data_IF_086871164021
#
_entry.id   IF_086871164021
#
_cell.length_a   1.000
_cell.length_b   1.000
_cell.length_c   1.000
_cell.angle_alpha   90.00
_cell.angle_beta   90.00
_cell.angle_gamma   90.00
#
_symmetry.space_group_name_H-M   'P 1'
#
loop_
_entity.id
_entity.type
_entity.pdbx_description
1 polymer ?
#
# COMPACT_ATOMS: atom_id res chain seq x y z
N UNK A 1 -39.74 -32.04 42.93
CA UNK A 1 -40.18 -31.23 41.64
C UNK A 1 -39.86 -29.97 42.41
N UNK A 2 -40.14 -29.72 43.60
CA UNK A 2 -39.51 -28.66 43.91
C UNK A 2 -38.16 -28.19 43.94
N UNK A 3 -37.09 -29.00 44.29
CA UNK A 3 -35.44 -29.02 43.93
C UNK A 3 -35.53 -28.30 42.43
N UNK A 4 -35.89 -29.18 41.71
CA UNK A 4 -35.10 -28.98 40.29
C UNK A 4 -36.11 -27.49 39.93
N UNK A 5 -36.56 -26.90 40.37
CA UNK A 5 -37.45 -25.47 40.10
C UNK A 5 -36.60 -24.40 40.96
N UNK A 6 -35.77 -24.76 42.18
CA UNK A 6 -34.71 -23.76 42.47
C UNK A 6 -33.21 -23.99 42.27
N UNK A 7 -33.37 -25.04 41.55
CA UNK A 7 -31.67 -25.26 40.78
C UNK A 7 -31.57 -24.76 39.92
N UNK A 8 -32.48 -24.32 38.84
CA UNK A 8 -33.30 -23.59 37.84
C UNK A 8 -32.77 -22.45 37.56
N UNK A 9 -33.11 -21.83 38.88
CA UNK A 9 -33.46 -20.31 39.08
C UNK A 9 -31.74 -19.55 39.81
N UNK A 10 -31.54 -20.51 40.49
CA UNK A 10 -29.71 -20.06 41.36
C UNK A 10 -28.89 -19.73 39.95
N UNK A 11 -28.90 -21.12 39.13
CA UNK A 11 -28.28 -21.42 37.76
C UNK A 11 -28.38 -20.22 37.05
N UNK A 12 -29.73 -19.44 36.65
CA UNK A 12 -29.80 -18.11 35.99
C UNK A 12 -29.38 -17.22 36.63
N UNK A 13 -29.46 -17.12 38.04
CA UNK A 13 -28.82 -16.13 38.66
C UNK A 13 -27.08 -15.95 38.30
N UNK A 14 -26.55 -17.30 38.48
CA UNK A 14 -25.10 -17.40 38.21
C UNK A 14 -24.77 -17.03 36.81
N UNK A 15 -25.45 -17.23 35.86
CA UNK A 15 -24.99 -17.35 34.41
C UNK A 15 -25.18 -15.76 34.21
N UNK A 16 -26.28 -14.62 34.71
CA UNK A 16 -26.85 -13.63 34.40
C UNK A 16 -25.71 -12.61 35.22
N UNK A 17 -25.14 -13.07 36.63
CA UNK A 17 -24.09 -12.43 37.37
C UNK A 17 -22.60 -12.25 36.06
N UNK A 18 -22.15 -13.39 35.53
CA UNK A 18 -20.94 -13.98 34.97
C UNK A 18 -21.09 -12.89 33.68
N UNK A 19 -22.36 -13.21 33.33
CA UNK A 19 -21.98 -12.20 32.36
C UNK A 19 -21.92 -10.71 32.42
N UNK A 20 -22.90 -10.11 33.51
CA UNK A 20 -22.80 -8.52 33.98
C UNK A 20 -20.81 -8.11 34.25
N UNK A 21 -20.50 -9.55 34.89
CA UNK A 21 -18.82 -9.43 34.86
C UNK A 21 -17.85 -9.29 33.95
N UNK A 22 -18.56 -9.35 32.69
CA UNK A 22 -18.06 -9.47 31.40
C UNK A 22 -17.55 -10.93 30.83
N UNK A 23 -17.65 -11.87 31.41
CA UNK A 23 -17.28 -13.49 31.31
C UNK A 23 -18.06 -13.87 29.79
N UNK A 24 -17.08 -14.48 29.05
CA UNK A 24 -17.55 -14.68 27.47
C UNK A 24 -18.40 -16.62 28.11
N UNK A 25 -18.84 -16.85 26.82
CA UNK A 25 -19.55 -18.03 26.73
C UNK A 25 -18.96 -19.26 26.81
N UNK A 26 -17.78 -19.11 26.83
CA UNK A 26 -16.28 -19.97 26.78
C UNK A 26 -16.34 -20.15 28.45
N UNK A 27 -16.19 -19.39 28.92
CA UNK A 27 -15.54 -19.41 30.35
C UNK A 27 -17.13 -20.02 31.30
N UNK A 28 -17.90 -18.83 30.67
CA UNK A 28 -19.52 -19.65 31.88
C UNK A 28 -19.59 -21.24 31.38
N UNK A 29 -19.34 -21.76 30.74
CA UNK A 29 -19.75 -22.95 30.42
C UNK A 29 -18.74 -23.70 30.94
N UNK A 30 -17.27 -23.46 30.82
CA UNK A 30 -15.90 -24.03 31.40
C UNK A 30 -16.43 -24.24 33.15
N UNK A 31 -16.93 -22.95 33.75
CA UNK A 31 -16.83 -22.86 35.27
C UNK A 31 -18.70 -23.60 35.88
N UNK A 32 -19.63 -23.29 34.77
CA UNK A 32 -20.96 -24.23 35.37
C UNK A 32 -21.12 -25.36 34.73
N UNK A 33 -20.44 -25.81 33.86
CA UNK A 33 -20.76 -26.98 33.62
C UNK A 33 -21.96 -27.41 32.32
N UNK A 34 -22.44 -26.31 31.92
CA UNK A 34 -23.75 -26.53 31.10
C UNK A 34 -22.91 -25.86 29.54
N UNK A 35 -24.45 -25.89 28.80
CA UNK A 35 -24.09 -26.55 27.02
C UNK A 35 -24.07 -24.36 27.17
N UNK A 36 -23.86 -24.10 25.37
CA UNK A 36 -24.01 -22.84 25.24
C UNK A 36 -25.53 -22.38 24.92
N UNK A 37 -26.03 -23.31 24.40
CA UNK A 37 -27.60 -23.53 24.09
C UNK A 37 -28.50 -22.99 25.41
N UNK A 38 -28.10 -23.63 26.80
CA UNK A 38 -28.44 -23.42 27.82
C UNK A 38 -28.23 -22.02 28.26
N UNK A 39 -27.27 -21.38 28.25
CA UNK A 39 -26.42 -20.09 28.44
C UNK A 39 -27.46 -18.89 27.58
N UNK A 40 -27.60 -19.34 25.99
CA UNK A 40 -28.24 -18.11 25.50
C UNK A 40 -30.14 -18.70 26.07
N UNK A 41 -30.82 -19.65 26.32
CA UNK A 41 -31.91 -19.65 26.51
C UNK A 41 -32.02 -19.26 28.50
N UNK A 42 -30.82 -18.76 28.99
CA UNK A 42 -30.99 -18.44 30.18
C UNK A 42 -31.57 -16.77 30.03
N UNK A 43 -29.92 -16.25 29.28
CA UNK A 43 -30.00 -14.98 28.84
C UNK A 43 -31.27 -14.16 27.83
N UNK A 44 -31.73 -15.00 27.58
CA UNK A 44 -33.03 -14.78 26.80
C UNK A 44 -32.66 -14.40 25.26
N UNK A 45 -31.13 -15.08 24.93
CA UNK A 45 -31.06 -14.54 23.70
C UNK A 45 -31.42 -15.33 22.15
N UNK A 46 -32.21 -16.58 23.02
CA UNK A 46 -32.92 -17.64 21.96
C UNK A 46 -34.49 -16.68 22.18
N UNK A 47 -34.93 -15.53 21.51
CA UNK A 47 -36.76 -15.23 21.45
C UNK A 47 -36.77 -14.12 21.06
N UNK A 48 -35.72 -13.64 21.01
CA UNK A 48 -36.09 -11.92 20.09
C UNK A 48 -35.62 -11.70 19.02
N UNK A 49 -34.78 -12.74 18.04
CA UNK A 49 -34.71 -12.70 16.39
C UNK A 49 -36.93 -12.00 16.31
N UNK A 50 -35.93 -11.06 15.59
CA UNK A 50 -37.14 -9.97 14.83
C UNK A 50 -37.67 -10.96 14.15
N UNK A 51 -39.20 -11.47 14.18
CA UNK A 51 -40.25 -12.56 14.05
C UNK A 51 -39.74 -12.69 12.40
N UNK A 52 -39.39 -13.29 11.56
CA UNK A 52 -39.36 -12.76 10.41
C UNK A 52 -40.70 -13.69 9.42
N UNK A 53 -40.94 -12.39 8.61
CA UNK A 53 -42.66 -12.51 8.31
C UNK A 53 -42.14 -13.42 7.36
N UNK A 54 -43.48 -14.35 7.81
CA UNK A 54 -43.80 -15.67 7.29
C UNK A 54 -44.04 -15.57 5.56
N UNK A 55 -43.11 -16.11 4.70
CA UNK A 55 -43.44 -15.64 3.69
C UNK A 55 -44.79 -16.60 2.79
N UNK A 56 -45.68 -15.04 2.53
CA UNK A 56 -46.69 -15.53 2.05
C UNK A 56 -46.81 -15.18 0.48
N UNK A 57 -47.88 -15.63 -0.17
CA UNK A 57 -47.74 -15.83 -1.94
C UNK A 57 -47.64 -14.27 -2.17
N UNK A 58 -48.40 -13.29 -1.10
CA UNK A 58 -48.44 -12.39 -1.43
C UNK A 58 -47.13 -11.43 -1.71
N UNK A 59 -46.10 -11.56 -0.58
CA UNK A 59 -45.08 -11.33 -0.35
C UNK A 59 -43.47 -11.74 -1.30
N UNK A 60 -44.29 -13.14 -2.01
CA UNK A 60 -43.69 -13.71 -3.14
C UNK A 60 -43.34 -13.22 -4.20
N UNK A 61 -44.84 -12.54 -4.80
CA UNK A 61 -45.83 -11.80 -5.88
C UNK A 61 -44.95 -10.29 -5.37
N UNK A 62 -45.10 -9.81 -4.62
CA UNK A 62 -44.05 -8.38 -4.69
C UNK A 62 -42.63 -8.51 -4.49
N UNK A 63 -42.26 -9.37 -3.99
CA UNK A 63 -40.54 -9.67 -4.04
C UNK A 63 -40.33 -9.96 -5.77
N UNK A 64 -41.03 -11.03 -6.80
CA UNK A 64 -40.90 -11.07 -7.70
C UNK A 64 -40.97 -9.80 -8.40
N UNK A 65 -42.44 -8.83 -8.70
CA UNK A 65 -42.28 -7.85 -9.20
C UNK A 65 -41.34 -6.90 -9.50
N UNK A 66 -40.84 -6.50 -8.00
CA UNK A 66 -39.52 -5.81 -7.24
C UNK A 66 -38.80 -5.95 -8.11
N UNK A 67 -38.21 -7.19 -8.37
CA UNK A 67 -37.05 -7.68 -9.24
C UNK A 67 -37.30 -7.68 -10.55
N UNK A 68 -38.38 -8.23 -11.35
CA UNK A 68 -38.73 -7.83 -12.77
C UNK A 68 -38.50 -6.25 -12.84
N UNK A 69 -39.14 -5.56 -11.87
CA UNK A 69 -39.02 -3.64 -12.14
C UNK A 69 -37.23 -3.45 -11.85
N UNK A 70 -36.02 -3.93 -11.40
CA UNK A 70 -35.09 -3.77 -11.48
C UNK A 70 -34.03 -3.88 -10.47
N UNK A 71 -35.22 -4.32 -9.29
CA UNK A 71 -34.26 -4.24 -7.97
C UNK A 71 -33.46 -5.45 -7.91
N UNK A 72 -32.26 -5.19 -7.39
CA UNK A 72 -31.57 -5.73 -6.27
C UNK A 72 -32.39 -6.87 -5.39
N UNK A 73 -31.46 -7.56 -4.89
CA UNK A 73 -31.93 -9.00 -3.77
C UNK A 73 -31.86 -8.10 -2.14
N UNK A 74 -30.16 -7.11 -1.96
CA UNK A 74 -30.30 -6.33 -1.15
C UNK A 74 -31.53 -5.59 -0.90
N UNK A 75 -32.06 -4.80 -1.90
CA UNK A 75 -32.88 -3.80 -1.67
C UNK A 75 -34.46 -4.43 -1.83
N UNK A 76 -34.74 -5.65 -2.72
CA UNK A 76 -35.98 -6.23 -2.11
C UNK A 76 -36.05 -6.72 -0.64
N UNK A 77 -34.81 -7.13 -0.11
CA UNK A 77 -34.52 -7.80 1.42
C UNK A 77 -35.18 -6.42 2.27
N UNK A 78 -34.60 -5.47 1.62
CA UNK A 78 -34.52 -4.59 2.99
C UNK A 78 -36.60 -3.42 2.80
N UNK A 79 -36.64 -3.47 1.93
CA UNK A 79 -37.85 -3.27 1.13
C UNK A 79 -38.84 -4.14 2.09
N UNK A 80 -39.03 -5.65 1.85
CA UNK A 80 -40.02 -6.72 2.38
C UNK A 80 -39.51 -7.06 3.55
N UNK A 81 -38.64 -6.62 4.54
CA UNK A 81 -38.12 -6.64 5.53
C UNK A 81 -37.83 -8.41 5.56
N UNK A 82 -37.46 -8.93 4.50
CA UNK A 82 -36.86 -10.77 4.49
C UNK A 82 -35.83 -10.78 4.58
N UNK A 83 -35.35 -12.07 4.64
CA UNK A 83 -33.70 -12.53 4.29
C UNK A 83 -33.46 -12.42 2.81
N UNK A 84 -32.07 -11.98 2.72
CA UNK A 84 -31.42 -12.03 1.47
C UNK A 84 -31.39 -12.83 0.35
N UNK A 85 -31.37 -14.58 1.55
CA UNK A 85 -31.31 -15.45 1.11
C UNK A 85 -32.45 -16.43 0.63
N UNK A 86 -33.87 -15.77 1.50
CA UNK A 86 -35.19 -15.86 1.03
C UNK A 86 -35.19 -15.11 0.08
N UNK A 87 -35.17 -14.38 -0.55
CA UNK A 87 -35.50 -13.24 -1.79
C UNK A 87 -34.90 -13.83 -3.27
N UNK A 88 -33.62 -13.78 -2.26
CA UNK A 88 -33.12 -14.70 -3.43
C UNK A 88 -33.53 -15.87 -4.31
N UNK A 89 -34.05 -16.88 -3.34
CA UNK A 89 -34.59 -18.14 -4.24
C UNK A 89 -36.42 -17.59 -4.73
N UNK A 90 -36.67 -17.11 -4.13
CA UNK A 90 -37.75 -16.42 -4.79
C UNK A 90 -37.42 -15.82 -5.93
N UNK A 91 -36.54 -15.26 -6.31
CA UNK A 91 -35.68 -14.31 -7.72
C UNK A 91 -35.17 -15.00 -8.89
N UNK A 92 -34.59 -16.05 -8.32
CA UNK A 92 -33.46 -16.73 -9.01
C UNK A 92 -33.11 -16.57 -10.12
N UNK A 93 -34.86 -17.10 -10.53
CA UNK A 93 -35.05 -17.38 -11.90
C UNK A 93 -35.90 -16.38 -12.62
N UNK A 94 -35.52 -15.22 -12.64
CA UNK A 94 -35.69 -13.72 -12.81
C UNK A 94 -34.60 -13.18 -13.52
N UNK A 95 -34.40 -13.05 -14.35
CA UNK A 95 -33.06 -12.33 -15.00
C UNK A 95 -32.70 -10.80 -14.49
N UNK A 96 -31.86 -10.37 -13.79
CA UNK A 96 -31.75 -9.13 -13.56
C UNK A 96 -30.60 -8.87 -14.38
N UNK A 97 -30.85 -7.40 -15.16
CA UNK A 97 -30.01 -6.63 -16.13
C UNK A 97 -29.67 -5.24 -15.16
N UNK A 98 -28.96 -4.99 -14.69
CA UNK A 98 -28.70 -3.59 -14.02
C UNK A 98 -28.94 -2.46 -15.55
N UNK A 99 -30.01 -1.72 -15.13
CA UNK A 99 -30.07 -0.69 -15.94
C UNK A 99 -29.85 0.69 -16.30
N UNK A 100 -29.17 0.82 -17.17
CA UNK A 100 -28.19 1.39 -17.27
C UNK A 100 -27.76 3.07 -16.62
N UNK A 101 -28.99 3.77 -16.01
CA UNK A 101 -29.21 4.92 -14.98
C UNK A 101 -28.27 3.99 -13.93
N UNK A 102 -28.80 3.20 -13.44
CA UNK A 102 -28.70 2.34 -12.45
C UNK A 102 -26.80 1.94 -11.94
N UNK A 103 -26.54 1.38 -13.47
CA UNK A 103 -24.94 1.44 -13.60
C UNK A 103 -24.15 2.51 -13.73
N UNK A 104 -24.53 3.46 -13.95
CA UNK A 104 -23.91 4.91 -13.94
C UNK A 104 -23.96 5.31 -12.40
N UNK A 105 -25.19 5.73 -11.99
CA UNK A 105 -25.17 5.86 -10.77
C UNK A 105 -24.30 5.48 -10.04
N UNK A 106 -24.34 3.81 -10.12
CA UNK A 106 -23.23 3.01 -8.92
C UNK A 106 -21.74 3.12 -9.31
N UNK A 107 -21.68 3.32 -10.46
CA UNK A 107 -20.28 3.83 -11.31
C UNK A 107 -19.64 5.15 -11.00
N UNK A 108 -20.55 5.94 -10.64
CA UNK A 108 -20.66 7.32 -9.99
C UNK A 108 -20.21 7.48 -8.63
N UNK A 109 -21.04 6.72 -8.06
CA UNK A 109 -20.81 6.39 -6.37
C UNK A 109 -19.16 5.62 -5.93
N UNK A 110 -18.97 4.99 -6.76
CA UNK A 110 -17.85 4.00 -6.72
C UNK A 110 -16.62 5.10 -7.06
N UNK A 111 -16.74 6.17 -8.27
CA UNK A 111 -15.46 7.09 -8.52
C UNK A 111 -15.68 7.82 -7.41
N UNK A 112 -16.74 8.45 -7.04
CA UNK A 112 -16.98 9.62 -6.30
C UNK A 112 -16.10 8.91 -4.25
N UNK A 113 -16.41 7.92 -4.00
CA UNK A 113 -15.68 6.88 -3.02
C UNK A 113 -14.17 6.94 -3.17
N UNK A 114 -13.68 6.77 -4.15
CA UNK A 114 -12.00 6.43 -4.53
C UNK A 114 -11.47 7.75 -4.46
N UNK A 115 -12.21 8.99 -5.23
CA UNK A 115 -11.49 9.95 -4.95
C UNK A 115 -11.60 10.94 -3.59
N UNK A 116 -12.52 10.81 -3.05
CA UNK A 116 -12.61 11.07 -1.72
C UNK A 116 -11.79 10.24 -0.23
N UNK A 117 -11.14 8.66 -0.89
CA UNK A 117 -9.95 8.03 -0.03
C UNK A 117 -9.08 8.61 -0.87
N UNK A 118 -8.85 9.08 -2.01
CA UNK A 118 -7.50 9.51 -2.14
C UNK A 118 -7.37 11.04 -1.62
N UNK A 119 -8.15 11.72 -1.71
CA UNK A 119 -7.94 13.02 -1.00
C UNK A 119 -7.28 12.59 0.17
N UNK A 120 -8.47 11.84 1.26
CA UNK A 120 -7.95 11.30 2.26
C UNK A 120 -6.71 10.79 2.74
N UNK A 121 -5.91 10.13 1.62
CA UNK A 121 -4.93 9.49 1.73
C UNK A 121 -3.73 10.11 1.55
N UNK A 122 -4.09 11.25 0.72
CA UNK A 122 -3.08 12.23 0.24
C UNK A 122 -2.65 13.14 1.59
N UNK A 123 -3.79 13.81 2.33
CA UNK A 123 -3.71 14.55 3.52
C UNK A 123 -2.75 13.53 4.34
N UNK A 124 -3.30 12.33 4.91
CA UNK A 124 -2.60 11.35 5.64
C UNK A 124 -1.29 11.86 5.28
N UNK A 125 -0.82 11.49 4.11
CA UNK A 125 0.44 11.37 3.72
C UNK A 125 1.19 12.95 3.85
N UNK A 126 0.69 14.10 3.97
CA UNK A 126 1.51 14.97 3.73
C UNK A 126 1.39 15.41 5.51
N UNK A 127 0.67 14.77 5.82
CA UNK A 127 0.47 15.39 7.36
C UNK A 127 1.98 14.36 8.02
N UNK A 128 2.18 12.84 7.60
CA UNK A 128 2.99 12.20 8.08
C UNK A 128 4.36 12.60 7.64
N UNK A 129 4.36 13.09 6.54
CA UNK A 129 5.44 13.55 5.54
C UNK A 129 6.09 14.93 6.24
N UNK A 130 5.41 15.51 6.50
CA UNK A 130 5.56 17.04 7.54
C UNK A 130 6.06 16.56 8.80
N UNK A 131 5.75 16.00 9.46
CA UNK A 131 5.73 15.61 10.88
C UNK A 131 7.16 14.88 11.32
N UNK A 132 7.67 14.17 9.79
CA UNK A 132 9.05 13.89 9.15
C UNK A 132 10.23 14.98 9.19
N UNK A 133 9.89 15.56 8.29
CA UNK A 133 10.65 16.72 8.02
C UNK A 133 10.82 17.55 9.16
N UNK A 134 10.09 17.87 9.96
CA UNK A 134 9.86 19.16 11.23
C UNK A 134 11.15 18.50 12.03
N UNK A 135 11.04 16.81 12.10
CA UNK A 135 12.02 16.31 13.45
C UNK A 135 12.86 16.12 12.65
N UNK A 136 13.35 15.82 11.44
CA UNK A 136 14.60 15.15 11.12
C UNK A 136 15.87 15.53 11.42
N UNK A 137 15.65 16.96 11.32
CA UNK A 137 17.06 17.73 11.88
C UNK A 137 17.72 17.73 10.67
N UNK A 138 18.98 18.02 10.55
CA UNK A 138 20.38 17.99 9.45
C UNK A 138 20.89 16.42 9.59
N UNK A 139 21.29 15.99 8.57
CA UNK A 139 22.18 14.80 8.32
C UNK A 139 23.52 15.19 9.22
N UNK A 140 24.10 14.81 10.14
CA UNK A 140 25.21 13.77 10.15
C UNK A 140 26.37 13.40 9.06
N UNK A 141 27.80 14.15 9.04
CA UNK A 141 28.81 13.24 8.34
C UNK A 141 28.41 11.42 8.20
N UNK A 142 28.09 11.58 9.42
CA UNK A 142 27.94 9.61 9.50
C UNK A 142 26.83 9.02 9.24
N UNK A 143 25.77 9.86 9.14
CA UNK A 143 24.80 9.82 8.63
C UNK A 143 24.65 9.27 7.04
N UNK A 144 25.49 10.65 6.62
CA UNK A 144 25.45 11.02 5.07
C UNK A 144 26.42 9.69 4.84
N UNK A 145 27.33 9.19 5.32
CA UNK A 145 28.36 8.39 5.13
C UNK A 145 27.72 6.98 4.63
N UNK A 146 26.59 6.37 5.55
CA UNK A 146 26.29 5.41 5.56
C UNK A 146 24.92 5.54 4.62
N UNK A 147 24.14 6.74 4.50
CA UNK A 147 23.12 6.44 3.26
C UNK A 147 23.83 6.75 2.14
N UNK A 148 24.85 7.31 1.61
CA UNK A 148 25.71 6.98 0.19
C UNK A 148 26.28 5.47 0.42
N UNK A 149 26.60 4.76 1.04
CA UNK A 149 27.10 3.86 0.66
C UNK A 149 25.84 2.83 0.64
N UNK A 150 24.85 2.95 1.09
CA UNK A 150 24.04 1.93 1.31
C UNK A 150 23.01 2.49 -0.27
N UNK A 151 22.61 3.48 -0.54
CA UNK A 151 22.60 3.95 -1.93
C UNK A 151 23.38 3.53 -2.97
N UNK A 152 24.73 3.33 -2.82
CA UNK A 152 25.80 3.35 -3.90
C UNK A 152 25.46 1.99 -4.19
N UNK A 153 25.23 0.92 -2.65
CA UNK A 153 25.64 -0.43 -2.94
C UNK A 153 23.62 -0.99 -3.61
N UNK A 154 22.71 0.00 -3.46
CA UNK A 154 21.30 -0.29 -4.57
C UNK A 154 21.92 -0.11 -5.38
N UNK A 155 21.97 0.87 -6.18
CA UNK A 155 21.59 1.53 -7.81
C UNK A 155 23.16 1.57 -7.96
N UNK A 156 23.88 1.81 -7.32
CA UNK A 156 25.68 1.89 -8.59
C UNK A 156 26.03 0.37 -8.98
N UNK A 157 27.14 0.82 -10.02
CA UNK A 157 27.56 -0.92 -10.90
C UNK A 157 28.43 -1.47 -9.55
N UNK A 158 28.42 -2.41 -9.50
CA UNK A 158 29.08 -3.12 -8.92
C UNK A 158 30.43 -4.02 -9.59
N UNK A 159 31.91 -4.18 -9.31
CA UNK A 159 32.67 -5.19 -9.76
C UNK A 159 32.13 -6.60 -9.42
N UNK A 160 32.24 -7.58 -10.40
CA UNK A 160 32.21 -8.88 -10.04
C UNK A 160 33.48 -9.76 -10.34
N UNK A 161 33.58 -10.91 -9.71
CA UNK A 161 34.52 -11.85 -9.50
C UNK A 161 34.98 -12.00 -11.18
N UNK A 162 34.36 -12.49 -12.67
CA UNK A 162 34.55 -12.61 -13.76
C UNK A 162 34.89 -10.88 -14.29
N UNK A 163 34.40 -9.64 -14.10
CA UNK A 163 34.80 -8.53 -14.47
C UNK A 163 34.82 -7.51 -13.03
N UNK A 164 36.40 -7.62 -12.95
CA UNK A 164 36.93 -6.49 -11.82
C UNK A 164 36.67 -5.29 -12.42
N UNK A 165 36.11 -4.57 -11.74
CA UNK A 165 35.75 -2.83 -12.32
C UNK A 165 35.55 -2.30 -10.87
N UNK A 166 36.73 -1.84 -10.75
CA UNK A 166 36.79 -0.45 -9.27
C UNK A 166 36.56 0.60 -10.18
N UNK A 167 35.21 1.09 -10.22
CA UNK A 167 34.96 2.44 -10.88
C UNK A 167 33.43 3.11 -10.24
N UNK A 168 33.40 4.33 -9.43
CA UNK A 168 31.78 4.83 -8.88
C UNK A 168 31.23 4.92 -9.89
N UNK A 169 30.72 4.62 -10.52
CA UNK A 169 29.43 4.51 -11.45
C UNK A 169 28.06 4.42 -10.92
N UNK A 170 27.29 5.76 -10.83
CA UNK A 170 26.00 5.44 -10.14
C UNK A 170 24.89 6.02 -11.32
N UNK A 171 23.85 5.36 -11.33
CA UNK A 171 22.70 5.78 -12.33
C UNK A 171 21.12 5.84 -11.22
N UNK A 172 20.69 6.50 -11.87
CA UNK A 172 19.51 7.38 -11.13
C UNK A 172 18.52 8.09 -12.14
N UNK A 173 17.66 8.35 -11.98
CA UNK A 173 16.18 9.00 -12.60
C UNK A 173 15.49 10.39 -11.76
N UNK A 174 16.01 9.75 -10.09
CA UNK A 174 15.49 10.54 -9.16
C UNK A 174 16.78 11.67 -8.82
N UNK A 175 16.24 13.01 -8.48
CA UNK A 175 16.74 14.01 -8.68
C UNK A 175 17.60 14.40 -7.05
N UNK A 176 17.10 13.37 -6.15
CA UNK A 176 17.35 14.02 -4.77
C UNK A 176 18.34 12.32 -4.77
N UNK A 177 18.14 11.49 -5.67
CA UNK A 177 18.85 10.65 -5.18
C UNK A 177 20.38 10.55 -5.72
N UNK A 178 20.34 11.72 -6.77
CA UNK A 178 21.24 12.05 -7.53
C UNK A 178 22.30 13.28 -6.76
N UNK A 179 21.48 14.31 -6.14
CA UNK A 179 21.77 14.95 -4.82
C UNK A 179 22.52 14.33 -4.19
N UNK A 180 22.22 13.47 -3.49
CA UNK A 180 22.35 12.42 -1.98
C UNK A 180 23.97 12.40 -2.56
N UNK A 181 23.76 11.54 -3.40
CA UNK A 181 25.18 10.63 -3.94
C UNK A 181 26.20 11.91 -4.43
N UNK A 182 25.91 13.22 -4.68
CA UNK A 182 26.98 14.47 -5.16
C UNK A 182 27.62 14.61 -3.60
N UNK A 183 26.33 14.95 -2.82
CA UNK A 183 26.72 14.87 -1.16
C UNK A 183 28.17 13.97 -0.69
N UNK A 184 27.86 12.88 -0.65
CA UNK A 184 28.36 11.67 -0.20
C UNK A 184 29.61 11.69 -1.40
N UNK A 185 29.63 12.20 -2.77
CA UNK A 185 30.95 12.06 -3.02
C UNK A 185 32.05 13.84 -2.47
N UNK A 186 31.34 14.90 -2.48
CA UNK A 186 31.91 15.91 -1.48
C UNK A 186 32.60 15.29 -0.59
N UNK A 187 31.88 14.53 0.76
CA UNK A 187 32.42 13.89 1.63
C UNK A 187 33.50 13.24 1.71
N UNK A 188 33.66 11.98 1.14
CA UNK A 188 34.71 11.34 0.58
C UNK A 188 36.00 12.47 -0.16
N UNK A 189 35.85 13.66 -0.31
CA UNK A 189 36.76 14.59 -0.86
C UNK A 189 36.92 14.71 -2.27
N UNK A 190 35.78 13.64 -3.14
CA UNK A 190 36.22 13.84 -4.74
C UNK A 190 36.14 15.07 -5.16
N UNK A 191 37.21 15.26 -5.75
CA UNK A 191 37.19 16.59 -6.89
C UNK A 191 36.08 16.39 -8.03
N UNK A 192 35.29 18.12 -8.11
CA UNK A 192 34.20 17.84 -8.95
C UNK A 192 34.92 17.74 -10.39
N UNK A 193 36.32 18.01 -10.32
CA UNK A 193 36.99 17.53 -12.31
C UNK A 193 36.70 16.36 -12.27
N UNK A 194 36.95 15.11 -11.61
CA UNK A 194 37.02 14.02 -11.74
C UNK A 194 35.44 13.46 -12.19
N UNK A 195 34.24 14.15 -11.66
CA UNK A 195 32.57 13.55 -11.89
C UNK A 195 32.26 14.01 -13.67
N UNK A 196 31.82 12.76 -14.25
CA UNK A 196 31.85 13.10 -15.66
C UNK A 196 30.33 12.52 -15.89
N UNK A 197 29.57 13.68 -16.34
CA UNK A 197 28.10 13.56 -16.52
C UNK A 197 27.28 13.28 -17.63
N UNK A 198 26.29 11.98 -18.24
CA UNK A 198 25.93 11.27 -19.08
C UNK A 198 24.52 11.31 -18.59
N UNK A 199 23.35 11.55 -19.61
CA UNK A 199 22.10 11.34 -19.88
C UNK A 199 21.67 10.12 -20.39
N UNK A 200 21.18 9.23 -19.74
CA UNK A 200 20.63 7.63 -20.76
C UNK A 200 19.39 7.99 -20.77
N UNK A 201 19.27 8.32 -22.21
CA UNK A 201 17.41 8.46 -22.31
C UNK A 201 16.85 7.63 -23.70
N UNK A 202 16.21 7.94 -23.69
CA UNK A 202 15.01 7.21 -25.29
C UNK A 202 15.33 7.78 -26.35
N UNK A 203 15.54 7.15 -27.51
CA UNK A 203 15.84 8.12 -28.89
C UNK A 203 14.51 8.81 -28.97
N UNK A 204 13.39 8.68 -28.49
CA UNK A 204 12.14 9.73 -28.98
C UNK A 204 11.87 10.61 -28.31
N UNK A 205 12.54 10.94 -27.08
CA UNK A 205 12.94 11.93 -26.15
C UNK A 205 13.72 13.20 -26.31
N UNK A 206 13.12 14.39 -25.61
CA UNK A 206 13.88 15.39 -26.03
C UNK A 206 15.36 15.08 -25.06
N UNK A 207 16.57 14.87 -25.60
CA UNK A 207 17.34 15.00 -25.18
C UNK A 207 17.93 16.38 -24.81
N UNK A 208 17.73 17.90 -25.51
CA UNK A 208 18.89 18.55 -25.27
C UNK A 208 17.79 19.15 -23.72
N UNK A 209 16.62 18.86 -24.10
CA UNK A 209 15.59 19.43 -22.24
C UNK A 209 16.28 18.28 -21.25
N UNK A 210 16.42 17.50 -21.42
CA UNK A 210 16.71 16.52 -19.92
C UNK A 210 17.55 16.55 -20.19
N UNK A 211 18.92 17.37 -20.92
CA UNK A 211 20.32 17.66 -20.34
C UNK A 211 20.36 18.65 -19.81
N UNK A 212 19.38 19.87 -20.35
CA UNK A 212 19.59 21.06 -19.25
C UNK A 212 19.19 20.89 -18.00
N UNK A 213 17.83 19.69 -18.22
CA UNK A 213 16.97 19.88 -16.76
C UNK A 213 18.21 18.81 -15.63
N UNK A 214 18.80 17.96 -15.79
CA UNK A 214 19.84 17.46 -15.30
C UNK A 214 21.25 18.04 -14.85
N UNK A 215 21.84 19.00 -15.96
CA UNK A 215 22.75 19.92 -15.65
C UNK A 215 22.25 21.52 -14.52
N UNK A 216 20.48 21.57 -14.18
CA UNK A 216 20.45 22.01 -13.46
C UNK A 216 20.26 21.27 -12.05
N UNK A 217 19.88 20.33 -12.17
CA UNK A 217 19.87 19.11 -10.91
C UNK A 217 21.48 19.25 -10.04
N UNK A 218 22.28 19.22 -10.85
CA UNK A 218 23.76 18.89 -10.41
C UNK A 218 24.65 19.93 -10.29
N UNK A 219 23.91 21.39 -11.08
CA UNK A 219 24.47 22.39 -11.01
C UNK A 219 25.99 22.68 -11.53
N UNK A 220 25.66 22.15 -12.88
CA UNK A 220 27.31 22.43 -13.52
C UNK A 220 26.56 22.86 -15.22
N UNK A 221 27.57 23.43 -15.86
CA UNK A 221 27.09 24.10 -17.24
C UNK A 221 26.78 22.57 -18.11
N UNK A 222 25.91 22.94 -19.39
CA UNK A 222 25.74 21.39 -20.10
C UNK A 222 26.65 20.95 -20.81
N UNK A 223 27.76 22.04 -21.42
CA UNK A 223 28.78 21.63 -21.46
C UNK A 223 29.82 20.26 -21.12
N UNK A 224 29.72 20.11 -19.33
CA UNK A 224 30.05 19.29 -19.00
C UNK A 224 29.48 17.72 -19.10
N UNK A 225 28.25 17.97 -20.06
CA UNK A 225 27.79 16.35 -19.82
C UNK A 225 28.30 16.09 -21.27
N UNK A 226 28.81 14.33 -21.13
CA UNK A 226 29.06 14.07 -22.22
C UNK A 226 28.02 13.47 -23.34
N UNK A 227 28.20 13.32 -24.54
CA UNK A 227 26.75 12.24 -25.37
C UNK A 227 26.11 11.90 -24.87
N UNK A 228 24.59 12.07 -25.10
CA UNK A 228 23.93 11.13 -24.25
C UNK A 228 23.68 9.83 -25.21
N UNK A 229 23.55 8.72 -24.05
CA UNK A 229 23.49 7.31 -24.65
C UNK A 229 21.90 7.11 -24.58
N UNK A 230 21.63 6.52 -25.97
CA UNK A 230 19.79 6.28 -26.87
C UNK A 230 19.75 5.63 -26.70
N UNK A 231 18.38 5.26 -25.66
CA UNK A 231 17.80 3.64 -25.46
C UNK A 231 16.89 3.37 -26.97
N UNK A 232 17.16 2.43 -27.72
CA UNK A 232 16.53 2.36 -28.87
C UNK A 232 14.74 1.75 -28.61
N UNK A 233 13.70 1.88 -29.22
CA UNK A 233 12.73 1.87 -29.12
C UNK A 233 12.55 -0.14 -29.13
N UNK A 234 11.87 -0.69 -28.11
CA UNK A 234 11.52 -2.38 -28.02
C UNK A 234 10.16 -2.34 -28.41
N UNK A 235 10.04 -2.87 -29.62
CA UNK A 235 8.35 -2.78 -29.98
C UNK A 235 7.62 -4.20 -29.24
N UNK A 236 8.66 -5.21 -28.60
CA UNK A 236 7.73 -5.69 -27.54
C UNK A 236 6.92 -5.07 -26.30
N UNK A 237 7.78 -3.82 -26.07
CA UNK A 237 6.88 -2.80 -24.79
C UNK A 237 6.13 -1.74 -25.23
N UNK A 238 5.22 -1.31 -24.34
CA UNK A 238 4.43 -0.57 -24.63
C UNK A 238 4.87 0.28 -23.28
N UNK A 239 5.43 1.62 -23.71
CA UNK A 239 5.80 2.85 -22.76
C UNK A 239 5.02 3.60 -21.69
N UNK A 240 4.86 3.45 -20.48
CA UNK A 240 3.42 4.21 -19.96
C UNK A 240 4.49 5.72 -19.61
N UNK A 241 6.03 5.80 -19.20
CA UNK A 241 6.52 6.91 -18.86
C UNK A 241 6.95 7.66 -20.47
N UNK A 242 5.93 8.65 -20.97
CA UNK A 242 6.39 9.25 -22.04
C UNK A 242 5.79 10.99 -21.41
N UNK A 243 6.53 11.53 -22.66
CA UNK A 243 6.29 12.99 -22.51
C UNK A 243 6.92 14.46 -21.83
N UNK A 244 6.65 15.44 -21.54
CA UNK A 244 7.82 16.48 -21.31
C UNK A 244 7.92 16.12 -19.87
N UNK A 245 7.66 15.37 -19.36
CA UNK A 245 8.28 15.01 -17.47
C UNK A 245 9.25 13.88 -17.86
N UNK A 246 9.34 13.39 -18.85
CA UNK A 246 10.60 12.16 -19.17
C UNK A 246 11.58 12.72 -19.51
N UNK A 247 12.26 12.86 -18.02
CA UNK A 247 14.10 13.33 -17.75
C UNK A 247 15.41 12.29 -18.23
N UNK A 248 14.73 11.23 -18.54
CA UNK A 248 15.86 9.60 -18.22
C UNK A 248 15.99 9.42 -17.28
N UNK A 249 17.56 8.89 -17.29
CA UNK A 249 18.60 8.56 -15.97
C UNK A 249 19.72 9.31 -16.12
N UNK A 250 20.57 10.40 -15.18
CA UNK A 250 21.42 10.86 -14.92
C UNK A 250 22.61 9.66 -14.61
N UNK A 251 23.79 9.60 -15.16
CA UNK A 251 25.13 8.88 -15.20
C UNK A 251 26.29 9.66 -14.24
N UNK A 252 26.18 9.28 -13.42
CA UNK A 252 27.68 10.01 -12.83
C UNK A 252 28.69 8.72 -12.96
N UNK A 253 30.12 9.08 -13.37
CA UNK A 253 31.05 8.27 -13.56
C UNK A 253 32.49 9.02 -12.77
N UNK A 254 32.74 8.69 -11.70
CA UNK A 254 33.95 9.43 -11.31
C UNK A 254 35.62 8.22 -12.07
N UNK A 255 35.96 9.30 -12.49
CA UNK A 255 37.42 8.87 -13.22
C UNK A 255 38.41 8.78 -12.03
N UNK A 256 39.14 7.35 -12.01
CA UNK A 256 39.87 7.17 -11.52
C UNK A 256 39.80 6.81 -10.10
N UNK A 257 38.85 5.95 -9.52
CA UNK A 257 38.22 6.35 -8.40
C UNK A 257 37.85 4.91 -8.00
N UNK A 258 39.16 3.89 -7.93
CA UNK A 258 39.54 2.81 -7.46
C UNK A 258 39.37 2.72 -6.13
N UNK A 259 40.20 4.05 -5.27
CA UNK A 259 40.20 3.79 -4.06
C UNK A 259 39.13 4.34 -3.18
N UNK A 260 38.23 4.96 -3.75
CA UNK A 260 36.86 5.20 -3.34
C UNK A 260 35.96 4.38 -3.73
N UNK A 261 36.13 3.55 -4.39
CA UNK A 261 35.49 2.19 -4.73
C UNK A 261 35.40 1.36 -3.36
N UNK A 262 37.31 0.86 -3.54
CA UNK A 262 37.37 0.23 -2.33
C UNK A 262 36.71 0.87 -0.84
N UNK A 263 36.78 2.08 -0.66
CA UNK A 263 36.35 2.50 0.62
C UNK A 263 34.43 2.26 0.89
N UNK A 264 34.30 2.90 -0.11
CA UNK A 264 32.51 2.17 -0.13
C UNK A 264 32.33 0.67 -0.23
N UNK A 265 33.46 -0.35 -0.55
CA UNK A 265 32.74 -1.43 -0.33
C UNK A 265 32.73 -1.93 1.07
N UNK A 266 34.08 -1.53 1.73
CA UNK A 266 34.47 -1.29 3.07
C UNK A 266 33.34 -0.69 3.90
N UNK A 267 32.85 0.42 3.70
CA UNK A 267 31.72 0.87 4.39
C UNK A 267 30.80 0.37 4.80
N UNK A 268 30.16 -0.54 2.85
CA UNK A 268 28.67 -1.12 2.65
C UNK A 268 29.32 -2.69 3.72
N UNK A 269 30.60 -3.20 3.94
CA UNK A 269 30.46 -4.30 4.46
C UNK A 269 30.34 -4.66 6.17
N UNK A 270 31.11 -2.92 6.65
CA UNK A 270 31.23 -2.47 7.85
C UNK A 270 29.00 -2.56 8.61
N UNK A 271 28.34 -1.68 7.53
CA UNK A 271 27.14 -1.67 7.63
C UNK A 271 26.37 -3.41 7.67
N UNK A 272 26.51 -3.89 6.64
CA UNK A 272 26.29 -5.31 6.76
C UNK A 272 26.22 -6.15 8.09
N UNK A 273 27.75 -6.28 8.49
CA UNK A 273 28.36 -6.43 9.36
C UNK A 273 27.72 -6.11 10.72
N UNK A 274 27.53 -4.60 11.31
CA UNK A 274 26.79 -4.33 12.25
C UNK A 274 25.72 -4.77 12.34
N UNK A 275 24.35 -5.10 11.29
CA UNK A 275 23.15 -5.64 11.31
C UNK A 275 23.26 -7.32 11.44
N UNK A 276 23.87 -8.19 11.14
CA UNK A 276 24.20 -9.46 11.53
C UNK A 276 25.06 -9.77 13.15
N UNK A 277 25.84 -9.13 13.73
CA UNK A 277 26.05 -8.97 14.90
C UNK A 277 25.36 -8.58 16.09
N UNK A 278 24.04 -7.92 15.53
CA UNK A 278 22.58 -7.57 16.50
C UNK A 278 21.79 -8.38 16.91
N UNK A 279 22.10 -10.01 16.27
CA UNK A 279 20.93 -11.06 16.10
C UNK A 279 21.98 -12.37 17.42
#
# INVERSE_FOLDING_TARGET
>A
MIERLVDDTELAARVHAMRTDGKTYVEIKSELGIGASTISRILGVYGKGRARPRVTDELRGRARALRTDGKSVPEIAQELGMAKSTVWLITKDIPWTLTEDRAESRAAAARAGWRDRKAQTAVERDRITSGILESFGELTDRELLIAGAVAYWAEGTKSKPWQTRELLNFINSDPDMIRLFLRWLDLLGVDPARRKYRVNIHESADVAAATAHWAEVVGVSVERFARATLKKHNPKTVRKNTGVEYQGCLVITVAKSAPEYRMMDGLWSAVAGAVRSRR
#
